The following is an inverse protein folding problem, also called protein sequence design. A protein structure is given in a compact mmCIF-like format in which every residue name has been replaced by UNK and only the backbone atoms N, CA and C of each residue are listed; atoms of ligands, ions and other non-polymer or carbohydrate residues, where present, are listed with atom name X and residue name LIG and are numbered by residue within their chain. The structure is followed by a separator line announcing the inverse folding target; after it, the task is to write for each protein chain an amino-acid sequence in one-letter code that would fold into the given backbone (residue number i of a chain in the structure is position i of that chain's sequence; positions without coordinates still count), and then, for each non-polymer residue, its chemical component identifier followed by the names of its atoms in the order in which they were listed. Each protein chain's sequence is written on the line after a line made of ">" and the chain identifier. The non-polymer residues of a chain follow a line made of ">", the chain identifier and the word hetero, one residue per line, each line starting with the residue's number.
data_IF_656685569305
#
_entry.id   IF_656685569305
#
_cell.length_a   1.000
_cell.length_b   1.000
_cell.length_c   1.000
_cell.angle_alpha   90.00
_cell.angle_beta   90.00
_cell.angle_gamma   90.00
#
_symmetry.space_group_name_H-M   'P 1'
#
loop_
_entity.id
_entity.type
_entity.pdbx_description
1 polymer ?
#
# COMPACT_ATOMS: atom_id res chain seq x y z
N UNK A 1 14.85 -35.08 -16.01
CA UNK A 1 14.21 -34.52 -14.78
C UNK A 1 14.80 -33.61 -14.10
N UNK A 2 16.17 -33.96 -13.37
CA UNK A 2 16.74 -32.94 -12.23
C UNK A 2 17.14 -31.43 -13.31
N UNK A 3 17.51 -31.60 -14.82
CA UNK A 3 18.20 -30.08 -14.92
C UNK A 3 17.22 -29.43 -15.27
N UNK A 4 16.36 -30.00 -15.96
CA UNK A 4 14.98 -29.23 -16.33
C UNK A 4 14.84 -28.68 -15.07
N UNK A 5 14.48 -29.01 -14.17
CA UNK A 5 13.88 -28.74 -12.25
C UNK A 5 14.63 -27.58 -11.54
N UNK A 6 16.38 -27.56 -12.04
CA UNK A 6 17.10 -26.49 -11.69
C UNK A 6 16.87 -25.61 -12.31
N UNK A 7 17.15 -25.68 -14.06
CA UNK A 7 16.97 -24.40 -14.87
C UNK A 7 15.71 -23.47 -14.36
N UNK A 8 14.58 -24.41 -14.00
CA UNK A 8 13.26 -23.49 -13.82
C UNK A 8 13.66 -22.81 -12.28
N UNK A 9 13.66 -23.68 -11.52
CA UNK A 9 13.95 -22.34 -10.08
C UNK A 9 15.20 -21.86 -10.56
N UNK A 10 16.28 -21.24 -11.18
CA UNK A 10 16.94 -20.33 -11.57
C UNK A 10 16.18 -19.44 -12.15
N UNK A 11 15.19 -19.73 -13.20
CA UNK A 11 14.28 -18.91 -14.09
C UNK A 11 13.50 -18.28 -13.41
N UNK A 12 12.85 -18.90 -12.37
CA UNK A 12 12.40 -18.27 -11.48
C UNK A 12 12.89 -17.09 -10.82
N UNK A 13 13.92 -17.34 -9.93
CA UNK A 13 14.61 -16.97 -9.20
C UNK A 13 15.49 -15.53 -9.55
N UNK A 14 15.90 -15.58 -11.26
CA UNK A 14 16.45 -14.29 -11.66
C UNK A 14 15.21 -13.64 -12.09
N UNK A 15 14.43 -13.35 -12.42
CA UNK A 15 12.93 -13.05 -12.72
C UNK A 15 12.46 -12.63 -11.54
N UNK A 16 12.22 -13.52 -10.54
CA UNK A 16 12.25 -12.93 -9.35
C UNK A 16 12.95 -11.79 -9.00
N UNK A 17 14.18 -11.72 -8.99
CA UNK A 17 15.33 -10.81 -9.15
C UNK A 17 15.41 -9.59 -9.87
N UNK A 18 14.84 -9.75 -10.91
CA UNK A 18 14.92 -8.77 -12.01
C UNK A 18 13.09 -8.07 -11.67
N UNK A 19 12.46 -8.35 -11.47
CA UNK A 19 11.66 -7.83 -10.78
C UNK A 19 11.56 -7.55 -9.59
N UNK A 20 12.05 -7.67 -8.57
CA UNK A 20 12.59 -7.18 -7.17
C UNK A 20 13.35 -5.66 -7.67
N UNK A 21 14.24 -6.03 -8.46
CA UNK A 21 15.32 -4.96 -8.97
C UNK A 21 14.97 -4.00 -9.88
N UNK A 22 13.74 -4.34 -10.10
CA UNK A 22 12.56 -2.69 -11.34
C UNK A 22 11.87 -2.29 -9.81
N UNK A 23 10.95 -3.38 -9.64
CA UNK A 23 10.02 -2.65 -8.21
C UNK A 23 11.33 -1.50 -7.04
N UNK A 24 12.56 -2.08 -7.03
CA UNK A 24 13.40 -1.43 -6.25
C UNK A 24 14.05 -0.12 -6.60
N UNK A 25 14.04 0.04 -8.32
CA UNK A 25 15.00 0.79 -8.83
C UNK A 25 13.06 1.87 -9.11
N UNK A 26 11.98 1.48 -8.96
CA UNK A 26 10.67 2.28 -9.18
C UNK A 26 10.60 3.02 -7.81
N UNK A 27 10.65 1.87 -6.45
CA UNK A 27 10.80 3.02 -5.69
C UNK A 27 11.49 3.46 -4.72
N UNK A 28 13.19 3.46 -5.56
CA UNK A 28 14.45 3.96 -5.40
C UNK A 28 14.23 5.23 -5.64
N UNK A 29 13.56 5.48 -7.09
CA UNK A 29 12.90 6.89 -7.75
C UNK A 29 12.09 7.94 -6.95
N UNK A 30 11.22 6.95 -6.39
CA UNK A 30 9.71 7.05 -5.13
C UNK A 30 10.39 8.13 -4.58
N UNK A 31 11.55 7.33 -3.56
CA UNK A 31 12.00 7.68 -2.39
C UNK A 31 12.92 8.71 -2.29
N UNK A 32 13.60 9.04 -3.61
CA UNK A 32 14.87 10.05 -3.93
C UNK A 32 13.80 11.33 -4.66
N UNK A 33 12.27 10.98 -4.68
CA UNK A 33 11.84 12.48 -5.35
C UNK A 33 12.18 13.56 -4.51
N UNK A 34 13.19 14.38 -3.46
CA UNK A 34 13.71 15.27 -3.24
C UNK A 34 14.19 16.06 -4.57
N UNK A 35 14.20 15.46 -5.75
CA UNK A 35 14.62 16.12 -6.74
C UNK A 35 13.83 16.75 -7.46
N UNK A 36 13.07 16.94 -7.66
CA UNK A 36 11.80 17.90 -7.67
C UNK A 36 12.18 19.52 -7.77
N UNK A 37 12.76 19.99 -6.61
CA UNK A 37 13.44 21.23 -6.14
C UNK A 37 14.42 21.61 -7.32
N UNK A 38 15.25 20.94 -7.60
CA UNK A 38 16.41 20.69 -8.85
C UNK A 38 15.46 21.19 -9.82
N UNK A 39 14.50 20.29 -10.71
CA UNK A 39 13.56 20.11 -12.03
C UNK A 39 12.48 21.57 -11.96
N UNK A 40 12.54 22.00 -10.73
CA UNK A 40 11.59 23.75 -10.31
C UNK A 40 12.60 24.55 -10.55
N UNK A 41 13.71 24.46 -10.06
CA UNK A 41 14.66 25.54 -10.34
C UNK A 41 15.14 25.42 -11.83
N UNK A 42 15.34 24.55 -12.54
CA UNK A 42 15.55 24.30 -13.72
C UNK A 42 14.77 24.66 -14.79
N UNK A 43 13.24 24.48 -14.79
CA UNK A 43 12.27 24.76 -15.24
C UNK A 43 11.62 26.70 -14.89
N UNK A 44 12.62 27.02 -14.01
CA UNK A 44 12.49 28.53 -13.58
C UNK A 44 13.69 29.51 -14.69
N UNK A 45 14.74 28.87 -15.03
CA UNK A 45 15.71 29.64 -15.85
C UNK A 45 15.94 29.08 -17.01
N UNK A 46 15.76 28.22 -17.57
CA UNK A 46 15.97 27.61 -18.77
C UNK A 46 13.94 27.67 -19.27
N UNK A 47 13.42 28.70 -20.27
CA UNK A 47 12.69 28.45 -20.96
C UNK A 47 12.68 27.44 -21.78
N UNK A 48 10.76 27.08 -22.04
CA UNK A 48 10.34 25.88 -22.99
C UNK A 48 11.46 24.76 -23.61
N UNK A 49 12.33 23.92 -23.44
CA UNK A 49 12.94 22.84 -23.86
C UNK A 49 11.88 22.04 -24.05
N UNK A 50 11.42 21.97 -25.64
CA UNK A 50 10.55 20.95 -26.02
C UNK A 50 10.87 19.54 -25.71
N UNK A 51 10.37 18.31 -24.97
CA UNK A 51 10.85 17.13 -24.75
C UNK A 51 10.53 16.59 -26.18
N UNK A 52 11.68 16.00 -26.60
CA UNK A 52 11.76 14.99 -28.04
C UNK A 52 10.52 14.37 -27.72
N UNK A 53 9.98 14.07 -27.39
CA UNK A 53 8.75 12.18 -27.55
C UNK A 53 9.31 11.78 -28.29
N UNK A 54 10.09 10.69 -27.75
CA UNK A 54 10.13 9.55 -28.87
C UNK A 54 9.01 9.11 -29.72
N UNK A 55 9.08 9.34 -31.23
CA UNK A 55 7.93 10.05 -31.79
C UNK A 55 7.34 8.42 -32.13
N UNK A 56 7.60 7.26 -32.08
CA UNK A 56 7.93 5.82 -31.89
C UNK A 56 6.63 5.59 -31.13
N UNK A 57 7.02 5.74 -29.59
CA UNK A 57 6.64 5.37 -28.68
C UNK A 57 4.99 5.95 -28.31
N UNK A 58 4.67 7.33 -28.93
CA UNK A 58 3.42 8.24 -29.35
C UNK A 58 2.93 7.83 -30.12
N UNK A 59 3.27 7.30 -31.17
CA UNK A 59 2.35 6.34 -32.25
C UNK A 59 1.81 5.17 -32.26
N UNK A 60 2.57 4.21 -31.17
CA UNK A 60 1.92 3.02 -30.41
C UNK A 60 0.82 3.31 -29.09
N UNK A 61 1.22 4.50 -28.42
CA UNK A 61 0.05 4.90 -27.10
C UNK A 61 -1.12 5.26 -27.70
N UNK A 62 -1.16 5.97 -28.95
CA UNK A 62 -2.19 6.65 -29.70
C UNK A 62 -3.14 5.22 -30.35
N UNK A 63 -2.94 4.43 -30.35
CA UNK A 63 -3.76 3.38 -31.08
C UNK A 63 -4.67 2.39 -29.59
N UNK A 64 -3.94 2.72 -28.27
CA UNK A 64 -4.60 2.07 -27.31
C UNK A 64 -5.23 3.07 -26.78
N UNK A 65 -6.90 3.15 -27.01
CA UNK A 65 -8.00 3.76 -26.50
C UNK A 65 -7.66 3.28 -25.13
N UNK A 66 -7.38 4.07 -24.48
CA UNK A 66 -7.84 4.21 -22.76
C UNK A 66 -8.78 3.92 -21.85
N UNK A 67 -9.94 3.41 -21.06
CA UNK A 67 -10.85 3.99 -20.67
C UNK A 67 -10.70 4.71 -19.61
N UNK A 68 -11.71 5.59 -20.09
CA UNK A 68 -10.89 6.87 -18.75
C UNK A 68 -11.17 6.12 -17.06
N UNK A 69 -12.10 5.51 -17.06
CA UNK A 69 -12.28 5.07 -15.90
C UNK A 69 -10.58 4.29 -15.14
N UNK A 70 -9.96 3.26 -16.04
CA UNK A 70 -8.76 2.92 -15.70
C UNK A 70 -7.51 4.18 -15.84
N UNK A 71 -7.60 5.14 -16.70
CA UNK A 71 -6.92 6.45 -16.34
C UNK A 71 -7.04 7.16 -15.59
N UNK A 72 -7.91 7.08 -14.56
CA UNK A 72 -8.48 7.45 -13.33
C UNK A 72 -7.65 6.39 -12.23
N UNK A 73 -8.31 5.56 -12.42
CA UNK A 73 -7.38 4.11 -11.66
C UNK A 73 -6.12 4.42 -11.42
N UNK A 74 -5.53 4.63 -12.27
CA UNK A 74 -4.03 4.42 -12.28
C UNK A 74 -3.37 5.61 -11.88
N UNK A 75 -3.93 6.82 -12.06
CA UNK A 75 -3.60 8.58 -11.70
C UNK A 75 -3.61 8.07 -9.82
N UNK A 76 -4.81 7.43 -9.33
CA UNK A 76 -4.96 7.59 -7.99
C UNK A 76 -4.30 6.34 -7.70
N UNK A 77 -2.95 5.29 -8.04
CA UNK A 77 -2.11 4.86 -7.74
C UNK A 77 -1.23 5.18 -7.08
N UNK A 78 -0.68 6.77 -7.98
CA UNK A 78 0.41 7.15 -7.51
C UNK A 78 2.07 6.41 -7.93
N UNK A 79 1.84 5.41 -8.77
CA UNK A 79 2.75 5.04 -9.66
C UNK A 79 3.41 6.42 -10.40
N UNK A 80 5.57 6.41 -10.73
CA UNK A 80 5.55 7.32 -11.41
C UNK A 80 5.65 7.34 -12.32
N UNK A 81 4.84 6.32 -12.92
CA UNK A 81 4.02 5.89 -14.34
C UNK A 81 3.16 6.76 -15.19
N UNK A 82 3.08 7.25 -16.50
CA UNK A 82 1.85 7.54 -17.32
C UNK A 82 0.84 6.07 -17.16
N UNK A 83 -0.04 6.26 -17.28
CA UNK A 83 -0.95 5.07 -17.59
C UNK A 83 -1.09 4.27 -18.75
N UNK A 84 -0.24 5.30 -19.70
CA UNK A 84 0.04 4.40 -21.17
C UNK A 84 1.21 3.51 -21.09
N UNK A 85 2.26 3.83 -20.27
CA UNK A 85 3.39 3.13 -19.92
C UNK A 85 3.44 1.80 -19.12
N UNK A 86 2.56 2.04 -18.48
CA UNK A 86 1.90 1.11 -17.51
C UNK A 86 1.30 0.02 -18.03
N UNK A 87 0.23 0.43 -19.15
CA UNK A 87 -0.41 -0.57 -19.98
C UNK A 87 0.44 -1.39 -21.05
N UNK A 88 1.50 -0.70 -21.58
CA UNK A 88 2.75 -1.27 -22.66
C UNK A 88 3.23 -2.06 -21.73
N UNK A 89 3.89 -1.85 -20.43
CA UNK A 89 4.30 -2.59 -19.63
C UNK A 89 3.79 -3.84 -19.06
N UNK A 90 2.29 -3.56 -18.95
CA UNK A 90 1.55 -4.72 -18.38
C UNK A 90 1.40 -5.93 -19.70
N UNK A 91 1.17 -5.48 -21.04
CA UNK A 91 0.93 -5.79 -22.09
C UNK A 91 2.68 -7.16 -22.28
N UNK A 92 3.48 -6.20 -22.36
CA UNK A 92 4.70 -6.38 -22.88
C UNK A 92 5.22 -8.14 -21.74
N UNK A 93 5.25 -7.62 -20.61
CA UNK A 93 5.09 -8.80 -19.71
C UNK A 93 4.39 -10.32 -19.79
N UNK A 94 2.63 -9.79 -19.92
CA UNK A 94 2.04 -10.86 -20.07
C UNK A 94 2.51 -11.54 -21.43
N UNK A 95 3.11 -11.18 -22.23
CA UNK A 95 3.35 -11.98 -23.54
C UNK A 95 5.25 -12.02 -23.34
N UNK A 96 6.03 -11.46 -22.83
CA UNK A 96 7.35 -11.64 -22.97
C UNK A 96 7.44 -12.98 -22.37
N UNK A 97 6.86 -13.16 -20.87
CA UNK A 97 7.00 -14.24 -20.03
C UNK A 97 6.57 -15.83 -20.54
N UNK A 98 5.29 -15.89 -20.88
CA UNK A 98 4.73 -16.97 -21.57
C UNK A 98 5.85 -17.29 -22.88
N UNK A 99 6.20 -16.30 -24.15
CA UNK A 99 7.21 -16.87 -25.12
C UNK A 99 8.47 -17.24 -24.63
N UNK A 100 8.94 -16.97 -23.71
CA UNK A 100 10.36 -17.39 -23.24
C UNK A 100 10.09 -18.58 -22.70
N UNK A 101 8.99 -19.08 -22.12
CA UNK A 101 8.47 -20.44 -21.91
C UNK A 101 8.85 -21.31 -22.86
N UNK A 102 8.44 -21.33 -23.94
CA UNK A 102 7.59 -21.78 -25.09
C UNK A 102 9.00 -21.81 -25.86
N UNK A 103 10.07 -20.78 -25.67
CA UNK A 103 11.46 -20.93 -26.53
C UNK A 103 12.37 -21.90 -25.98
N UNK A 104 11.78 -22.12 -24.38
CA UNK A 104 12.63 -22.80 -24.04
C UNK A 104 12.45 -24.71 -23.45
N UNK A 105 10.78 -24.80 -24.59
CA UNK A 105 10.20 -26.09 -24.63
C UNK A 105 9.72 -26.38 -23.11
N UNK A 106 9.39 -25.81 -22.35
CA UNK A 106 8.96 -26.12 -20.39
C UNK A 106 8.03 -26.62 -20.97
N UNK A 107 6.76 -26.84 -21.98
CA UNK A 107 5.86 -27.46 -22.28
C UNK A 107 4.54 -26.44 -22.10
N UNK A 108 3.23 -26.81 -22.68
CA UNK A 108 2.12 -26.06 -22.04
C UNK A 108 1.44 -25.40 -20.93
N UNK A 109 1.71 -26.57 -19.89
CA UNK A 109 1.13 -26.15 -18.44
C UNK A 109 2.27 -24.83 -18.36
N UNK A 110 3.34 -25.16 -18.08
CA UNK A 110 4.24 -23.96 -17.66
C UNK A 110 3.94 -22.15 -18.28
N UNK A 111 4.20 -22.48 -19.82
CA UNK A 111 2.92 -21.32 -20.67
C UNK A 111 2.10 -20.40 -19.99
N UNK A 112 1.06 -21.47 -19.69
CA UNK A 112 -0.50 -20.93 -19.14
C UNK A 112 -0.19 -20.51 -17.97
N UNK A 113 1.03 -21.05 -16.76
CA UNK A 113 1.08 -20.77 -15.66
C UNK A 113 1.97 -18.82 -15.82
N UNK A 114 2.76 -18.95 -16.46
CA UNK A 114 3.80 -17.47 -16.67
C UNK A 114 2.56 -16.53 -17.48
N UNK A 115 1.67 -17.13 -17.97
CA UNK A 115 1.07 -16.04 -18.81
C UNK A 115 0.14 -15.10 -17.54
N UNK A 116 -0.64 -16.33 -16.66
CA UNK A 116 -1.43 -15.61 -15.65
C UNK A 116 -0.72 -15.14 -14.64
N UNK A 117 0.28 -15.17 -14.16
CA UNK A 117 1.42 -14.60 -13.42
C UNK A 117 1.70 -13.22 -13.85
N UNK A 118 1.90 -12.97 -15.29
CA UNK A 118 2.29 -11.70 -15.89
C UNK A 118 1.26 -10.97 -16.17
N UNK A 119 -0.25 -11.93 -16.37
CA UNK A 119 -1.34 -11.09 -15.95
C UNK A 119 -1.75 -10.50 -14.59
N UNK A 120 -1.03 -11.25 -13.41
CA UNK A 120 -1.97 -10.67 -12.34
C UNK A 120 -1.04 -9.70 -11.73
N UNK A 121 0.47 -10.18 -12.28
CA UNK A 121 1.59 -8.98 -11.08
C UNK A 121 1.15 -7.20 -11.29
N UNK A 122 0.86 -6.59 -12.51
CA UNK A 122 0.15 -5.37 -12.31
C UNK A 122 -0.45 -4.51 -12.14
N UNK A 123 -1.54 -5.34 -11.78
CA UNK A 123 -3.22 -4.98 -11.04
C UNK A 123 -2.84 -5.17 -9.97
N UNK A 124 -1.99 -6.39 -9.27
CA UNK A 124 -1.91 -6.24 -7.67
C UNK A 124 -0.75 -5.67 -7.10
N UNK A 125 -0.23 -5.20 -7.91
CA UNK A 125 1.35 -3.87 -7.76
C UNK A 125 0.39 -2.42 -7.55
N UNK A 126 -0.37 -2.09 -8.61
CA UNK A 126 -1.04 -0.91 -8.71
C UNK A 126 -1.57 -1.15 -7.28
N UNK A 127 -2.55 -2.12 -6.80
CA UNK A 127 -3.22 -1.77 -5.44
C UNK A 127 -2.44 -1.62 -4.32
N UNK A 128 -1.50 -2.59 -4.51
CA UNK A 128 -0.18 -2.42 -3.08
C UNK A 128 0.22 -0.83 -3.25
N UNK A 129 0.40 -0.29 -4.46
CA UNK A 129 0.65 1.08 -4.71
C UNK A 129 -0.19 1.84 -4.09
N UNK A 130 -1.48 1.70 -4.75
CA UNK A 130 -2.65 2.39 -3.92
C UNK A 130 -2.92 3.00 -2.54
N UNK A 131 -2.66 1.00 -1.91
CA UNK A 131 -3.02 0.93 -0.64
C UNK A 131 -1.89 1.65 0.48
N UNK A 132 -0.22 1.43 0.01
CA UNK A 132 0.34 2.56 1.07
C UNK A 132 0.17 4.24 0.79
N UNK A 133 -0.39 4.39 -0.88
CA UNK A 133 -0.60 5.61 -0.95
C UNK A 133 -1.59 6.75 0.19
N UNK A 134 -2.52 5.83 0.16
CA UNK A 134 -3.91 6.18 1.06
C UNK A 134 -3.37 6.21 2.59
N UNK A 135 -2.48 4.97 2.85
CA UNK A 135 -2.23 4.86 4.22
C UNK A 135 -1.31 5.79 4.73
N UNK A 136 -0.34 6.57 3.84
CA UNK A 136 0.52 7.18 4.13
C UNK A 136 -0.30 8.66 4.01
N UNK A 137 -1.42 9.36 3.19
CA UNK A 137 -2.28 10.31 3.14
C UNK A 137 -2.83 10.36 4.56
N UNK A 138 -3.52 9.31 4.84
CA UNK A 138 -4.03 9.41 6.11
C UNK A 138 -3.03 9.35 7.59
N UNK A 139 -1.71 8.87 7.36
CA UNK A 139 -0.59 9.38 8.48
C UNK A 139 -0.55 11.06 8.47
N UNK A 140 -0.57 11.59 7.09
CA UNK A 140 -0.17 13.19 7.25
C UNK A 140 -1.15 13.72 7.21
N UNK A 141 -2.43 13.34 7.45
CA UNK A 141 -3.75 14.13 7.57
C UNK A 141 -3.78 14.88 9.26
N UNK A 142 -3.31 14.27 10.42
CA UNK A 142 -3.40 15.05 11.95
C UNK A 142 -2.27 15.84 11.23
N UNK A 143 -1.55 15.68 10.99
CA UNK A 143 -0.57 16.92 11.23
C UNK A 143 -1.37 18.29 10.27
N UNK A 144 -1.43 18.15 9.36
CA UNK A 144 -2.27 18.72 8.23
C UNK A 144 -3.32 19.52 8.96
N UNK A 145 -4.18 18.84 9.54
CA UNK A 145 -5.23 19.62 10.14
C UNK A 145 -4.64 20.56 11.78
N UNK A 146 -3.78 20.09 12.18
CA UNK A 146 -3.22 21.17 13.23
C UNK A 146 -2.53 22.57 12.20
N UNK A 147 -2.06 22.52 11.05
CA UNK A 147 -1.39 23.48 10.06
C UNK A 147 -3.02 24.72 9.82
N UNK A 148 -4.12 23.93 9.30
CA UNK A 148 -5.14 24.13 9.30
C UNK A 148 -5.38 24.80 10.35
N UNK A 149 -5.71 24.19 11.67
CA UNK A 149 -6.27 24.79 12.56
C UNK A 149 -5.46 26.29 13.35
N UNK A 150 -4.27 26.16 12.79
CA UNK A 150 -3.50 27.06 13.32
C UNK A 150 -3.21 28.43 12.58
N UNK A 151 -3.89 28.26 11.33
CA UNK A 151 -3.24 29.20 10.08
C UNK A 151 -5.50 30.02 10.41
N UNK A 152 -6.75 29.05 10.81
CA UNK A 152 -7.60 29.48 10.83
C UNK A 152 -7.56 30.43 12.27
N UNK A 153 -6.97 30.32 13.37
CA UNK A 153 -6.62 30.71 14.75
C UNK A 153 -6.14 31.90 13.89
N UNK A 154 -5.03 32.04 13.47
CA UNK A 154 -4.50 33.26 12.81
C UNK A 154 -5.79 34.12 11.91
N UNK A 155 -6.58 34.06 11.61
CA UNK A 155 -7.93 34.76 10.76
C UNK A 155 -7.24 34.46 8.71
N UNK A 156 -6.78 33.48 8.67
CA UNK A 156 -6.48 33.17 7.18
C UNK A 156 -7.99 32.21 7.13
N UNK A 157 -8.47 32.48 5.70
CA UNK A 157 -9.23 31.64 5.25
C UNK A 157 -8.87 29.96 4.83
N UNK A 158 -10.06 29.22 5.21
CA UNK A 158 -9.55 27.68 5.17
C UNK A 158 -9.08 27.33 3.91
N UNK A 159 -9.37 28.25 2.30
CA UNK A 159 -8.56 28.03 1.36
C UNK A 159 -7.34 28.39 1.38
N UNK A 160 -7.05 29.55 2.17
CA UNK A 160 -5.11 29.82 2.24
C UNK A 160 -4.60 28.84 3.06
N UNK A 161 -5.13 27.94 4.37
CA UNK A 161 -4.60 27.03 4.81
C UNK A 161 -4.41 25.45 3.90
N UNK A 162 -5.32 25.79 3.39
CA UNK A 162 -4.90 24.47 2.33
C UNK A 162 -3.69 24.42 1.36
N UNK A 163 -3.57 26.07 1.15
CA UNK A 163 -2.51 26.27 0.19
C UNK A 163 -1.14 26.39 1.06
N UNK A 164 -1.17 26.20 2.56
CA UNK A 164 -0.32 26.34 3.17
C UNK A 164 0.36 24.41 3.52
N UNK A 165 -0.76 23.94 3.71
CA UNK A 165 -0.67 22.73 4.30
C UNK A 165 -0.07 21.73 2.83
N UNK A 166 -0.51 22.35 1.36
CA UNK A 166 0.76 21.74 0.57
C UNK A 166 1.90 22.56 0.43
N UNK A 167 2.45 23.62 0.68
CA UNK A 167 3.65 23.85 0.72
C UNK A 167 4.14 23.48 1.52
N UNK A 168 4.23 22.86 3.23
CA UNK A 168 4.91 22.13 4.05
C UNK A 168 4.81 21.04 4.07
N UNK A 169 3.72 20.03 3.67
CA UNK A 169 4.02 18.67 3.79
C UNK A 169 4.35 17.88 2.40
N UNK A 170 5.21 16.54 2.59
CA UNK A 170 5.03 16.60 1.48
C UNK A 170 3.80 15.65 0.44
N UNK A 171 4.05 15.17 -0.61
CA UNK A 171 3.39 14.10 -1.23
C UNK A 171 3.02 12.87 -0.38
N UNK A 172 1.32 12.02 -0.15
CA UNK A 172 0.77 12.58 -1.36
C UNK A 172 -0.03 13.54 -0.94
N UNK A 173 -0.47 14.35 0.31
CA UNK A 173 -1.18 15.01 0.88
C UNK A 173 -1.34 16.26 0.22
N UNK A 174 0.59 17.21 -0.20
CA UNK A 174 0.41 18.01 -0.68
C UNK A 174 -0.40 18.13 -2.79
N UNK A 175 0.27 16.90 -3.00
CA UNK A 175 -0.44 16.80 -3.97
C UNK A 175 -2.20 16.69 -4.48
N UNK A 176 -2.85 16.10 -2.98
CA UNK A 176 -4.50 16.20 -3.31
C UNK A 176 -5.13 17.68 -3.01
N UNK A 177 -4.20 18.33 -2.17
CA UNK A 177 -5.06 19.41 -1.70
C UNK A 177 -4.43 20.54 -2.83
N UNK A 178 -3.15 20.48 -3.64
CA UNK A 178 -3.14 21.49 -4.57
C UNK A 178 -3.99 20.86 -5.59
N UNK A 179 -4.72 19.88 -5.65
CA UNK A 179 -5.59 19.60 -6.65
C UNK A 179 -7.19 20.08 -6.58
N UNK A 180 -7.47 19.86 -5.00
CA UNK A 180 -8.79 20.35 -4.60
C UNK A 180 -8.53 22.21 -4.49
N UNK A 181 -7.45 22.77 -4.19
CA UNK A 181 -7.08 23.86 -4.70
C UNK A 181 -7.91 24.82 -6.11
N UNK A 182 -6.86 23.90 -7.19
CA UNK A 182 -7.45 24.03 -8.37
C UNK A 182 -8.75 24.27 -8.53
N UNK A 183 -9.43 23.04 -8.09
CA UNK A 183 -11.20 22.87 -8.43
C UNK A 183 -11.59 24.03 -8.12
N UNK A 184 -11.08 24.20 -6.92
CA UNK A 184 -12.08 25.63 -6.30
C UNK A 184 -11.79 26.81 -6.83
N UNK A 185 -10.70 27.21 -7.38
CA UNK A 185 -10.26 27.94 -8.34
C UNK A 185 -10.80 28.31 -9.56
N UNK A 186 -11.14 27.17 -10.23
CA UNK A 186 -11.77 26.81 -11.54
C UNK A 186 -13.32 26.58 -11.05
N UNK A 187 -13.56 27.41 -9.90
CA UNK A 187 -15.01 27.88 -9.72
C UNK A 187 -16.17 26.61 -8.72
N UNK A 188 -15.34 25.73 -8.91
CA UNK A 188 -16.04 23.79 -8.14
C UNK A 188 -16.20 24.58 -6.39
N UNK A 189 -17.17 24.33 -6.01
CA UNK A 189 -17.42 24.43 -4.04
C UNK A 189 -16.79 23.66 -3.44
N UNK A 190 -16.31 24.29 -2.61
CA UNK A 190 -15.17 23.49 -1.80
C UNK A 190 -15.28 22.57 -0.77
N UNK A 191 -17.09 22.55 0.01
CA UNK A 191 -17.82 21.27 -0.03
C UNK A 191 -17.06 20.03 -1.14
N UNK A 192 -17.73 20.38 -2.82
CA UNK A 192 -17.81 19.35 -3.28
C UNK A 192 -16.46 18.80 -3.46
N UNK A 193 -15.20 19.99 -3.74
CA UNK A 193 -14.04 19.20 -3.74
C UNK A 193 -13.48 18.70 -2.69
N UNK A 194 -13.61 18.70 -1.27
CA UNK A 194 -13.67 18.60 -0.20
C UNK A 194 -14.01 16.71 -0.06
N UNK A 195 -15.46 16.47 -0.32
CA UNK A 195 -16.18 15.42 -0.52
C UNK A 195 -15.35 14.13 -1.65
N UNK A 196 -15.21 14.81 -2.76
CA UNK A 196 -14.40 13.70 -3.96
C UNK A 196 -13.01 13.37 -3.45
N UNK A 197 -12.37 14.40 -2.47
CA UNK A 197 -11.12 13.96 -2.04
C UNK A 197 -11.12 13.24 -0.91
N UNK A 198 -12.48 12.75 -0.22
CA UNK A 198 -12.78 12.07 0.52
C UNK A 198 -12.76 10.47 -0.10
N UNK A 199 -14.20 10.84 -0.80
CA UNK A 199 -14.26 9.77 -1.60
C UNK A 199 -13.31 9.04 -2.27
N UNK A 200 -11.95 10.23 -2.92
CA UNK A 200 -11.13 9.10 -3.85
C UNK A 200 -10.07 8.10 -2.77
N UNK A 201 -9.91 9.05 -1.78
CA UNK A 201 -8.86 8.42 -0.47
C UNK A 201 -9.47 7.32 1.08
N UNK A 202 -11.14 7.57 0.20
CA UNK A 202 -11.86 6.33 1.46
C UNK A 202 -11.74 6.94 2.77
N UNK A 203 -11.54 7.81 2.93
CA UNK A 203 -10.50 8.43 4.36
C UNK A 203 -12.30 9.01 5.15
N UNK A 204 -12.55 8.08 6.23
CA UNK A 204 -13.72 8.88 6.81
C UNK A 204 -13.43 9.97 7.70
N UNK A 205 -11.91 9.95 8.66
CA UNK A 205 -11.71 10.96 8.58
C UNK A 205 -11.88 12.82 7.74
N UNK A 206 -11.50 12.48 6.66
CA UNK A 206 -12.14 13.02 5.79
C UNK A 206 -13.51 13.58 5.50
N UNK A 207 -13.61 12.29 5.10
CA UNK A 207 -15.36 12.80 5.45
C UNK A 207 -16.54 13.79 6.81
N UNK A 208 -15.64 13.19 7.53
CA UNK A 208 -15.98 14.27 9.07
C UNK A 208 -15.25 15.23 8.85
N UNK A 209 -14.33 15.55 8.65
CA UNK A 209 -13.74 17.24 8.19
C UNK A 209 -14.88 17.87 6.84
N UNK A 210 -15.07 17.16 5.79
CA UNK A 210 -15.83 17.96 5.15
C UNK A 210 -17.27 18.14 5.49
N UNK A 211 -17.92 17.30 6.30
CA UNK A 211 -19.28 17.34 6.96
C UNK A 211 -19.44 18.66 7.83
N UNK A 212 -18.43 18.86 8.54
CA UNK A 212 -17.81 19.60 9.87
C UNK A 212 -17.95 21.41 9.18
N UNK A 213 -17.07 21.04 8.01
CA UNK A 213 -16.33 22.55 7.07
C UNK A 213 -17.85 22.76 6.76
N UNK A 214 -18.80 21.85 5.72
CA UNK A 214 -20.23 22.16 5.08
C UNK A 214 -21.61 23.16 5.98
N UNK A 215 -21.30 22.39 7.39
CA UNK A 215 -22.08 22.63 8.56
C UNK A 215 -21.98 24.05 8.58
N UNK A 216 -20.41 24.06 8.99
CA UNK A 216 -20.11 25.52 9.42
C UNK A 216 -19.90 26.62 9.15
N UNK A 217 -19.79 26.24 7.57
CA UNK A 217 -20.06 27.73 6.46
C UNK A 217 -21.21 28.04 6.52
N UNK A 218 -22.36 27.05 6.53
CA UNK A 218 -23.83 26.99 6.64
C UNK A 218 -24.26 28.37 7.34
N UNK A 219 -23.66 27.92 8.87
CA UNK A 219 -24.17 28.64 10.02
C UNK A 219 -23.41 29.55 10.33
N UNK A 220 -22.28 29.69 9.74
CA UNK A 220 -21.89 31.21 10.18
C UNK A 220 -21.03 30.98 11.08
N UNK A 221 -20.22 29.53 11.89
CA UNK A 221 -19.68 29.71 13.24
C UNK A 221 -18.12 29.78 13.03
N UNK A 222 -17.43 29.68 14.25
CA UNK A 222 -16.12 29.61 14.03
C UNK A 222 -15.51 28.02 13.38
N UNK A 223 -14.57 28.45 12.31
CA UNK A 223 -14.42 26.97 11.39
C UNK A 223 -13.05 26.66 12.71
N UNK A 224 -12.58 27.76 13.02
CA UNK A 224 -10.96 27.37 13.81
C UNK A 224 -11.19 26.54 14.98
N UNK A 225 -12.54 26.48 15.77
CA UNK A 225 -13.28 25.84 16.74
C UNK A 225 -13.07 24.35 16.38
N UNK A 226 -13.87 24.25 14.98
CA UNK A 226 -14.69 22.98 15.14
C UNK A 226 -12.92 22.09 14.15
N UNK A 227 -12.53 22.36 13.41
CA UNK A 227 -11.37 21.53 12.96
C UNK A 227 -10.25 21.35 14.21
N UNK A 228 -10.40 22.24 15.26
CA UNK A 228 -9.63 21.81 16.24
C UNK A 228 -10.49 20.96 17.26
N UNK A 229 -11.85 20.38 17.55
CA UNK A 229 -12.49 19.40 17.82
C UNK A 229 -12.54 18.38 17.40
N UNK A 230 -12.52 17.95 15.41
CA UNK A 230 -12.19 17.48 14.91
C UNK A 230 -10.95 16.56 14.99
N UNK A 231 -9.89 17.31 14.58
CA UNK A 231 -8.47 17.14 15.03
C UNK A 231 -8.09 16.53 16.41
N UNK A 232 -8.89 16.71 17.40
CA UNK A 232 -8.53 16.33 18.96
C UNK A 232 -9.24 14.90 18.87
N UNK A 233 -9.99 14.45 18.28
CA UNK A 233 -10.74 13.21 18.12
C UNK A 233 -10.57 12.46 17.00
N UNK A 234 -9.95 13.03 15.96
CA UNK A 234 -8.69 12.06 15.02
C UNK A 234 -7.48 11.65 15.55
N UNK A 235 -7.45 12.19 16.47
CA UNK A 235 -5.57 11.87 17.31
C UNK A 235 -6.63 11.06 18.64
N UNK A 236 -7.14 11.53 19.34
CA UNK A 236 -7.70 10.02 19.96
C UNK A 236 -8.19 8.68 19.01
N UNK A 237 -8.64 8.39 18.21
CA UNK A 237 -8.80 7.64 17.43
C UNK A 237 -7.27 7.08 17.03
N UNK A 238 -6.76 7.67 16.83
CA UNK A 238 -5.27 7.20 16.55
C UNK A 238 -4.68 6.29 17.37
N UNK A 239 -4.53 7.12 18.90
CA UNK A 239 -3.82 6.95 19.90
C UNK A 239 -4.45 5.37 20.51
N UNK A 240 -5.92 5.50 20.30
CA UNK A 240 -6.86 4.48 20.34
C UNK A 240 -6.23 3.10 19.91
N UNK A 241 -6.27 3.29 18.57
CA UNK A 241 -6.24 2.12 17.42
C UNK A 241 -4.27 1.66 18.18
N UNK A 242 -3.74 2.72 17.98
CA UNK A 242 -2.30 2.26 18.29
C UNK A 242 -2.02 1.17 19.68
N UNK A 243 -2.76 2.07 20.84
CA UNK A 243 -2.70 1.23 22.06
C UNK A 243 -3.07 -0.14 21.84
N UNK A 244 -4.20 -0.19 21.16
CA UNK A 244 -4.78 -1.69 20.90
C UNK A 244 -3.77 -2.41 19.68
N UNK A 245 -2.95 -1.94 18.90
CA UNK A 245 -2.12 -2.69 18.30
C UNK A 245 -1.19 -3.31 19.51
N UNK A 246 -0.24 -2.42 19.97
CA UNK A 246 0.65 -2.35 20.99
C UNK A 246 -0.04 -3.66 21.78
N UNK A 247 -1.33 -3.94 22.32
CA UNK A 247 -1.44 -4.83 23.28
C UNK A 247 -1.43 -6.17 22.44
N UNK A 248 -2.25 -5.70 21.58
CA UNK A 248 -2.21 -7.21 20.12
C UNK A 248 -1.28 -7.53 20.24
N UNK A 249 -0.03 -7.08 19.49
CA UNK A 249 1.14 -7.39 19.03
C UNK A 249 1.68 -8.10 20.25
N UNK A 250 1.64 -7.68 21.28
CA UNK A 250 2.20 -8.19 22.89
C UNK A 250 1.52 -8.92 23.08
N UNK A 251 0.04 -9.64 22.76
CA UNK A 251 -0.48 -10.90 22.72
C UNK A 251 -0.20 -12.33 21.89
N UNK A 252 -0.01 -11.64 20.65
CA UNK A 252 0.58 -12.06 19.53
C UNK A 252 2.34 -13.17 19.74
N UNK A 253 2.58 -12.15 19.96
CA UNK A 253 4.03 -12.55 20.57
C UNK A 253 4.34 -13.47 21.72
N UNK A 254 3.32 -13.38 22.57
CA UNK A 254 3.31 -14.18 23.44
C UNK A 254 2.79 -15.64 23.45
N UNK A 255 1.61 -15.51 22.59
CA UNK A 255 1.10 -16.81 21.99
C UNK A 255 1.89 -17.62 21.21
N UNK A 256 2.79 -16.81 20.28
CA UNK A 256 3.52 -17.36 19.15
C UNK A 256 4.67 -18.36 20.33
N UNK A 257 5.04 -17.68 21.04
CA UNK A 257 6.04 -18.41 22.14
C UNK A 257 5.58 -19.60 22.73
N UNK A 258 4.21 -19.38 23.55
CA UNK A 258 3.84 -20.26 24.16
C UNK A 258 3.15 -21.56 22.99
N UNK A 259 2.82 -21.14 22.08
CA UNK A 259 2.66 -22.03 20.91
C UNK A 259 4.27 -22.99 20.22
N UNK A 260 4.85 -22.47 20.59
CA UNK A 260 6.27 -23.34 20.25
C UNK A 260 7.11 -23.70 20.78
N UNK A 261 6.84 -23.66 21.87
CA UNK A 261 7.12 -24.03 22.93
C UNK A 261 7.09 -25.74 23.06
N UNK A 262 5.95 -26.28 23.07
CA UNK A 262 6.17 -28.03 22.91
C UNK A 262 6.92 -28.47 22.14
N UNK A 263 7.07 -27.62 20.77
CA UNK A 263 7.48 -28.12 19.19
C UNK A 263 8.91 -28.13 19.82
N UNK A 264 9.71 -27.19 20.00
CA UNK A 264 10.84 -26.84 20.93
C UNK A 264 11.48 -27.68 21.56
N UNK A 265 10.59 -28.32 22.98
CA UNK A 265 10.85 -29.23 23.72
C UNK A 265 10.60 -30.78 23.04
N UNK A 266 9.91 -30.98 22.08
CA UNK A 266 9.75 -31.97 21.09
C UNK A 266 11.52 -32.17 20.59
N UNK A 267 12.27 -30.99 19.65
CA UNK A 267 13.23 -31.47 19.26
C UNK A 267 14.11 -31.81 20.13
N UNK A 268 14.55 -30.85 21.57
CA UNK A 268 15.46 -30.84 22.40
C UNK A 268 14.95 -32.52 23.45
N UNK A 269 14.19 -32.60 23.29
CA UNK A 269 13.91 -34.47 23.88
C UNK A 269 14.36 -35.61 22.80
N UNK A 270 13.87 -35.15 21.81
CA UNK A 270 14.76 -36.33 20.82
C UNK A 270 16.13 -35.81 20.77
N UNK A 271 17.01 -35.08 20.83
CA UNK A 271 18.23 -34.85 20.44
C UNK A 271 19.12 -35.35 22.07
N UNK A 272 18.48 -34.87 23.17
CA UNK A 272 19.11 -35.67 24.57
C UNK A 272 19.14 -37.21 24.56
N UNK A 273 17.41 -37.31 24.34
CA UNK A 273 17.29 -38.87 24.66
C UNK A 273 16.70 -39.44 23.26
N UNK A 274 17.31 -40.14 22.36
CA UNK A 274 16.65 -40.32 21.67
C UNK A 274 16.07 -41.97 21.51
N UNK A 275 16.48 -42.61 22.48
CA UNK A 275 15.96 -43.77 22.85
C UNK A 275 14.18 -43.78 23.60
N UNK A 276 14.18 -42.53 24.57
CA UNK A 276 12.95 -42.48 25.17
C UNK A 276 12.20 -41.42 23.76
N UNK A 277 12.38 -40.89 23.09
CA UNK A 277 11.47 -40.55 22.12
C UNK A 277 11.34 -41.82 20.71
N UNK A 278 12.23 -42.37 20.52
CA UNK A 278 11.79 -43.63 20.10
C UNK A 278 10.34 -44.68 20.40
N UNK A 279 10.71 -44.51 21.59
CA UNK A 279 9.40 -45.09 22.50
C UNK A 279 8.21 -44.68 22.37
N UNK A 280 7.77 -43.35 22.46
CA UNK A 280 7.00 -42.73 22.00
C UNK A 280 6.41 -42.81 20.76
N UNK A 281 7.02 -42.77 19.70
CA UNK A 281 6.75 -42.83 18.13
C UNK A 281 5.93 -44.34 17.87
N UNK A 282 6.72 -45.20 18.85
CA UNK A 282 6.52 -46.62 18.75
C UNK A 282 5.27 -47.53 19.19
N UNK A 283 4.88 -46.41 20.82
CA UNK A 283 4.07 -47.32 21.10
C UNK A 283 2.42 -46.63 20.65
N UNK A 284 1.43 -47.52 20.87
CA UNK A 284 0.30 -47.02 20.36
C UNK A 284 -0.54 -45.86 21.46
N UNK A 285 -0.03 -45.97 22.86
CA UNK A 285 -0.30 -44.92 23.40
C UNK A 285 0.31 -43.91 23.16
N UNK A 286 1.76 -43.70 22.88
CA UNK A 286 2.42 -42.52 22.79
C UNK A 286 2.41 -41.92 21.25
N UNK A 287 1.79 -42.36 20.49
CA UNK A 287 1.14 -41.79 19.41
C UNK A 287 -0.37 -41.03 19.93
N UNK A 288 -1.24 -42.20 20.49
CA UNK A 288 -2.43 -41.30 21.16
C UNK A 288 -2.20 -40.27 21.49
N UNK A 289 -1.10 -40.09 22.34
CA UNK A 289 -0.67 -38.73 23.05
C UNK A 289 -0.71 -37.63 22.06
N UNK A 290 0.55 -38.25 21.61
CA UNK A 290 0.70 -37.02 20.14
C UNK A 290 -0.24 -36.30 19.41
N UNK A 291 -0.74 -37.24 18.97
CA UNK A 291 -2.36 -36.71 18.24
C UNK A 291 -3.09 -35.78 19.41
N UNK A 292 -3.90 -35.70 20.38
CA UNK A 292 -4.39 -35.63 21.37
C UNK A 292 -3.36 -34.13 21.74
N UNK A 293 -2.36 -33.94 22.06
CA UNK A 293 -1.57 -32.42 22.08
C UNK A 293 -1.65 -31.80 20.74
N UNK A 294 -1.59 -32.52 19.57
CA UNK A 294 -1.85 -31.44 18.17
C UNK A 294 -2.86 -30.91 18.31
N UNK A 295 -3.96 -31.89 18.47
CA UNK A 295 -5.18 -31.46 18.80
C UNK A 295 -5.50 -30.07 19.41
N UNK A 296 -5.27 -30.40 21.09
CA UNK A 296 -5.50 -29.34 22.28
C UNK A 296 -4.33 -28.12 21.71
N UNK A 297 -3.02 -27.91 21.20
CA UNK A 297 -2.16 -27.20 21.02
C UNK A 297 -2.57 -26.18 19.57
N UNK A 298 -3.15 -26.94 18.53
CA UNK A 298 -3.87 -25.97 17.17
C UNK A 298 -5.29 -25.52 18.31
N UNK A 299 -6.21 -26.19 19.30
CA UNK A 299 -7.10 -25.51 19.39
C UNK A 299 -6.92 -24.44 19.94
N UNK A 300 -5.54 -24.45 20.99
CA UNK A 300 -5.35 -23.36 21.97
C UNK A 300 -4.40 -22.26 20.87
N UNK A 301 -3.94 -22.45 19.88
CA UNK A 301 -3.55 -21.41 18.71
C UNK A 301 -4.62 -21.08 18.27
N UNK A 302 -5.67 -21.26 17.76
CA UNK A 302 -6.83 -21.01 16.89
C UNK A 302 -7.81 -20.16 17.97
N UNK A 303 -8.01 -20.69 19.20
CA UNK A 303 -8.57 -19.59 20.31
C UNK A 303 -7.68 -18.22 20.55
N UNK A 304 -6.86 -18.49 20.84
CA UNK A 304 -5.28 -17.06 21.29
C UNK A 304 -5.36 -16.54 19.76
N UNK A 305 -5.56 -16.54 18.13
CA UNK A 305 -5.74 -16.16 17.48
C UNK A 305 -7.01 -15.11 17.39
N UNK A 306 -8.21 -15.97 17.89
CA UNK A 306 -9.92 -15.58 17.84
C UNK A 306 -9.12 -14.26 18.98
N UNK A 307 -9.04 -13.96 19.99
CA UNK A 307 -8.90 -13.40 20.72
C UNK A 307 -8.00 -12.27 20.73
N UNK A 308 -6.86 -12.26 20.13
CA UNK A 308 -5.97 -11.31 19.68
C UNK A 308 -6.12 -10.13 18.36
N UNK A 309 -6.98 -11.36 17.53
CA UNK A 309 -7.66 -10.10 16.34
C UNK A 309 -8.60 -9.47 16.38
N UNK A 310 -8.79 -8.76 17.03
CA UNK A 310 -9.65 -7.43 17.15
C UNK A 310 -10.43 -6.91 15.46
N UNK A 311 -11.56 -7.07 15.58
CA UNK A 311 -11.88 -5.70 14.38
C UNK A 311 -12.23 -4.62 14.71
N UNK A 312 -11.98 -3.29 14.52
CA UNK A 312 -12.10 -2.17 15.18
C UNK A 312 -12.49 -1.23 13.71
#
# INVERSE_FOLDING_TARGET
>A
MSLQFVFLILLVLTFGLFMYAMIYLLLFEYRYGTKNVKYQLRKMYDGEEKEEDDDFIVRVLSFINISENLRRYLLTTGLPLKPEEFILLWGATALILPLITFILNLGLSTMVLFFIVGLLIFPLMAEISKKKRLALFNKQLPEALVIIGNCLRSGFTFRHALARVSEDLPNPISEELKRVIREVNYGRKLEESLGELASRTNSAELEMINSAVTIQQRSGGNLAEIVEKVTETINDRINIRNQIRVLTTQGRYSGMLIGLLPVFLLIILTWISPNYMNSFFKTSIGKVMLVVSVILETTGFLLIQKIVNIKY
#
